data_IF_066989583292
#
_entry.id   IF_066989583292
#
_cell.length_a   1.000
_cell.length_b   1.000
_cell.length_c   1.000
_cell.angle_alpha   90.00
_cell.angle_beta   90.00
_cell.angle_gamma   90.00
#
_symmetry.space_group_name_H-M   'P 1'
#
loop_
_entity.id
_entity.type
_entity.pdbx_description
1 polymer ?
#
# COMPACT_ATOMS: atom_id res chain seq x y z
N UNK A 1 8.46 -5.77 -16.30
CA UNK A 1 7.41 -5.57 -14.61
C UNK A 1 6.11 -5.15 -15.12
N UNK A 2 5.05 -5.35 -14.70
CA UNK A 2 3.93 -4.59 -15.09
C UNK A 2 3.11 -4.09 -13.29
N UNK A 3 3.11 -3.01 -13.34
CA UNK A 3 2.62 -2.68 -11.71
C UNK A 3 0.87 -1.82 -12.22
N UNK A 4 -0.21 -2.63 -11.74
CA UNK A 4 -1.32 -2.07 -11.56
C UNK A 4 -1.70 -1.33 -10.69
N UNK A 5 -2.57 0.35 -10.19
CA UNK A 5 -2.85 0.70 -8.88
C UNK A 5 -4.26 1.00 -9.26
N UNK A 6 -4.67 0.73 -8.89
CA UNK A 6 -6.63 -0.07 -8.89
C UNK A 6 -7.23 1.25 -7.89
N UNK A 7 -6.52 2.30 -7.05
CA UNK A 7 -7.04 3.73 -6.94
C UNK A 7 -6.14 4.73 -6.30
N UNK A 8 -6.03 5.25 -7.79
CA UNK A 8 -4.61 5.72 -7.47
C UNK A 8 -4.54 7.20 -6.29
N UNK A 9 -5.65 7.60 -6.39
CA UNK A 9 -5.75 8.80 -6.03
C UNK A 9 -5.33 10.02 -7.05
N UNK A 10 -5.00 11.14 -6.08
CA UNK A 10 -4.20 12.33 -6.85
C UNK A 10 -2.95 11.98 -7.07
N UNK A 11 -2.38 11.11 -6.63
CA UNK A 11 -0.81 10.93 -6.82
C UNK A 11 -0.17 11.60 -6.23
N UNK A 12 0.17 13.09 -5.78
CA UNK A 12 0.84 13.68 -4.63
C UNK A 12 0.01 14.71 -3.80
N UNK A 13 0.44 14.49 -2.60
CA UNK A 13 -0.38 15.23 -1.83
C UNK A 13 0.16 16.80 -1.37
N UNK A 14 -0.28 17.96 -0.90
CA UNK A 14 0.20 18.68 -0.20
C UNK A 14 0.37 18.04 1.22
N UNK A 15 1.44 18.17 2.29
CA UNK A 15 1.14 18.45 3.80
C UNK A 15 0.39 19.18 4.52
N UNK A 16 0.23 20.47 3.84
CA UNK A 16 -0.56 21.68 4.54
C UNK A 16 -2.14 21.20 4.08
N UNK A 17 -2.54 20.40 3.05
CA UNK A 17 -4.15 20.04 2.92
C UNK A 17 -4.83 19.87 3.79
N UNK A 18 -5.47 21.19 4.01
CA UNK A 18 -6.70 20.96 4.96
C UNK A 18 -7.39 19.42 5.31
N UNK A 19 -7.42 18.63 3.86
CA UNK A 19 -7.87 17.26 4.18
C UNK A 19 -6.85 16.50 4.81
N UNK A 20 -5.66 16.47 4.92
CA UNK A 20 -4.90 15.61 5.86
C UNK A 20 -4.37 16.14 7.28
N UNK A 21 -4.66 17.41 7.38
CA UNK A 21 -4.57 17.72 8.44
C UNK A 21 -5.85 17.55 9.62
N UNK A 22 -7.12 17.46 8.79
CA UNK A 22 -8.06 17.19 9.79
C UNK A 22 -8.22 15.62 10.08
N UNK A 23 -7.34 14.72 9.35
CA UNK A 23 -7.56 13.19 9.62
C UNK A 23 -6.12 12.93 10.41
N UNK A 24 -4.76 13.63 10.35
CA UNK A 24 -3.71 13.68 11.48
C UNK A 24 -3.23 12.34 10.33
N UNK A 25 -3.79 12.20 9.82
CA UNK A 25 -2.60 11.12 8.77
C UNK A 25 -1.00 11.52 8.82
N UNK A 26 -0.98 12.36 8.28
CA UNK A 26 0.40 13.00 7.72
C UNK A 26 1.45 13.08 9.01
N UNK A 27 0.69 13.66 10.05
CA UNK A 27 1.51 13.89 11.58
C UNK A 27 2.01 12.47 12.43
N UNK A 28 0.69 11.65 12.34
CA UNK A 28 1.08 10.56 12.77
C UNK A 28 1.48 9.65 12.06
N UNK A 29 1.66 9.26 10.88
CA UNK A 29 2.58 8.53 9.96
C UNK A 29 3.59 8.88 9.37
N UNK A 30 3.78 9.32 8.17
CA UNK A 30 5.01 9.77 7.60
C UNK A 30 5.85 11.15 8.66
N UNK A 31 5.14 11.79 8.87
CA UNK A 31 6.08 12.94 9.68
C UNK A 31 6.74 12.58 10.79
N UNK A 32 5.79 11.24 11.23
CA UNK A 32 6.56 11.08 12.67
C UNK A 32 7.41 10.14 12.33
N UNK A 33 7.59 9.33 10.81
CA UNK A 33 8.59 8.24 10.89
C UNK A 33 9.91 8.89 10.35
N UNK A 34 9.67 10.33 9.73
CA UNK A 34 10.74 10.85 8.74
C UNK A 34 11.51 11.42 10.18
N UNK A 35 10.86 12.34 10.49
CA UNK A 35 11.21 12.96 12.20
C UNK A 35 12.09 12.40 12.79
N UNK A 36 11.91 10.79 13.09
CA UNK A 36 12.24 9.61 13.71
C UNK A 36 13.48 9.56 13.21
N UNK A 37 13.45 8.46 11.88
CA UNK A 37 15.01 8.63 10.96
C UNK A 37 16.10 9.62 11.37
N UNK A 38 15.91 10.93 10.74
CA UNK A 38 16.26 12.51 10.79
C UNK A 38 17.25 12.43 12.14
N UNK A 39 16.50 11.73 12.94
CA UNK A 39 16.84 12.00 14.57
C UNK A 39 17.83 11.48 14.88
N UNK A 40 17.86 9.71 14.28
CA UNK A 40 18.37 8.45 15.10
C UNK A 40 19.02 8.30 13.63
N UNK A 41 19.27 8.69 12.66
CA UNK A 41 20.36 8.25 11.72
C UNK A 41 21.70 8.36 12.31
N UNK A 42 22.13 8.77 12.98
CA UNK A 42 23.90 9.17 12.88
C UNK A 42 24.16 8.58 14.60
N UNK A 43 23.10 8.76 15.28
CA UNK A 43 23.07 8.22 16.84
C UNK A 43 23.19 6.73 17.14
N UNK A 44 22.36 5.90 16.63
CA UNK A 44 21.86 4.59 16.85
C UNK A 44 22.81 3.23 15.55
N UNK A 45 23.64 3.32 16.02
CA UNK A 45 24.24 2.42 15.15
C UNK A 45 24.38 0.94 15.65
N UNK A 46 23.65 0.79 16.98
CA UNK A 46 23.52 -0.28 17.53
C UNK A 46 22.08 -0.98 17.49
N UNK A 47 21.56 -0.31 16.70
CA UNK A 47 19.89 -0.47 16.92
C UNK A 47 19.58 -1.65 15.75
N UNK A 48 19.29 -2.88 15.69
CA UNK A 48 19.17 -3.89 14.51
C UNK A 48 17.74 -3.46 14.17
N UNK A 49 16.88 -3.19 14.70
CA UNK A 49 15.37 -3.16 14.41
C UNK A 49 15.60 -1.76 13.48
N UNK A 50 16.34 -1.09 13.89
CA UNK A 50 16.46 0.41 13.21
C UNK A 50 17.06 0.14 11.86
N UNK A 51 18.47 -1.06 11.62
CA UNK A 51 18.60 -1.28 10.38
C UNK A 51 18.45 -2.29 9.62
N UNK A 52 17.47 -2.70 9.92
CA UNK A 52 16.53 -3.54 9.06
C UNK A 52 15.27 -2.78 8.55
N UNK A 53 14.84 -1.83 9.11
CA UNK A 53 14.17 -0.74 8.92
C UNK A 53 14.50 0.11 7.53
N UNK A 54 15.84 1.17 7.77
CA UNK A 54 16.46 1.33 7.05
C UNK A 54 17.19 0.94 6.06
N UNK A 55 17.37 -0.25 5.56
CA UNK A 55 17.60 -1.49 4.73
C UNK A 55 16.66 -1.76 4.03
N UNK A 56 15.52 -2.25 4.58
CA UNK A 56 14.49 -3.17 3.86
C UNK A 56 13.60 -1.52 3.03
N UNK A 57 13.39 -0.58 3.75
CA UNK A 57 12.91 0.38 3.23
C UNK A 57 13.13 1.35 2.31
N UNK A 58 15.15 1.43 2.14
CA UNK A 58 15.30 2.13 1.77
C UNK A 58 14.50 2.83 0.58
N UNK A 59 14.51 2.52 -0.44
CA UNK A 59 14.09 3.40 -1.59
C UNK A 59 12.40 4.10 -1.03
N UNK A 60 11.67 3.58 -0.63
CA UNK A 60 10.54 4.46 0.21
C UNK A 60 11.10 5.45 0.72
N UNK A 61 11.88 5.30 1.58
CA UNK A 61 12.02 6.22 2.59
C UNK A 61 12.96 7.26 1.87
N UNK A 62 14.06 6.84 0.97
CA UNK A 62 14.62 8.40 0.21
C UNK A 62 13.63 8.91 -0.83
N UNK A 63 12.38 8.36 -0.82
CA UNK A 63 11.71 8.95 -2.35
C UNK A 63 11.08 9.46 -1.00
N UNK A 64 10.36 9.29 0.29
CA UNK A 64 9.59 10.09 0.91
C UNK A 64 9.83 10.70 1.49
N UNK A 65 11.52 11.16 1.61
CA UNK A 65 12.14 11.89 2.42
C UNK A 65 12.22 12.74 1.72
N UNK A 66 12.52 13.08 0.05
CA UNK A 66 12.61 13.92 -1.04
C UNK A 66 11.63 14.94 -0.98
N UNK A 67 10.15 14.05 -1.30
CA UNK A 67 8.62 14.49 -1.24
C UNK A 67 8.59 15.51 0.09
N UNK A 68 8.91 14.89 1.13
CA UNK A 68 8.81 15.26 2.66
C UNK A 68 9.46 16.67 2.79
N UNK A 69 10.90 17.03 2.00
CA UNK A 69 11.18 18.13 2.25
C UNK A 69 11.00 19.30 1.23
N UNK A 70 10.12 18.97 0.32
CA UNK A 70 9.21 19.84 -0.90
C UNK A 70 7.80 20.37 -0.47
N UNK A 71 7.19 19.63 1.02
CA UNK A 71 6.13 19.92 1.76
C UNK A 71 5.08 19.01 1.26
N UNK A 72 5.36 17.94 0.46
CA UNK A 72 4.89 17.11 -0.24
C UNK A 72 4.54 15.52 0.54
N UNK A 73 3.91 14.82 0.07
CA UNK A 73 3.78 13.11 0.19
C UNK A 73 3.04 12.54 -1.55
N UNK A 74 3.80 11.74 -1.51
CA UNK A 74 3.82 10.79 -2.89
C UNK A 74 2.60 9.87 -2.06
N UNK A 75 1.97 10.03 -3.02
CA UNK A 75 0.70 8.65 -3.26
C UNK A 75 1.49 7.56 -3.95
N UNK A 76 0.62 6.40 -3.82
CA UNK A 76 1.27 5.17 -4.29
C UNK A 76 1.87 4.88 -5.80
N UNK A 77 1.08 5.41 -6.33
CA UNK A 77 1.52 5.99 -8.41
C UNK A 77 3.09 6.72 -8.42
N UNK A 78 2.96 7.28 -7.63
CA UNK A 78 4.65 7.99 -7.50
C UNK A 78 5.51 7.20 -7.02
N UNK A 79 5.78 6.42 -5.95
CA UNK A 79 6.30 5.88 -5.40
C UNK A 79 6.87 4.31 -6.12
N UNK A 80 5.43 4.24 -6.79
CA UNK A 80 5.58 3.00 -7.90
C UNK A 80 6.42 3.58 -8.87
N UNK A 81 6.21 4.53 -9.58
CA UNK A 81 6.95 5.57 -10.42
C UNK A 81 8.56 5.13 -10.31
N UNK A 82 8.90 5.89 -9.11
CA UNK A 82 10.07 5.96 -8.83
C UNK A 82 11.28 4.68 -8.39
N UNK A 83 10.22 3.41 -8.78
CA UNK A 83 10.47 2.16 -8.44
C UNK A 83 10.76 1.19 -9.52
N UNK A 84 10.29 2.09 -10.97
CA UNK A 84 10.28 0.81 -12.35
C UNK A 84 11.14 1.15 -12.93
N UNK A 85 11.76 0.98 -13.82
CA UNK A 85 12.81 0.11 -15.08
C UNK A 85 12.22 0.79 -16.05
N UNK A 86 13.18 1.51 -17.07
CA UNK A 86 13.01 1.32 -18.15
C UNK A 86 12.32 0.01 -19.17
N UNK A 87 11.24 0.18 -19.51
CA UNK A 87 10.77 -1.00 -19.82
C UNK A 87 9.47 -1.31 -19.22
N UNK A 88 9.32 -1.20 -17.89
CA UNK A 88 8.26 -1.77 -17.00
C UNK A 88 6.96 -1.03 -17.41
N UNK A 89 5.81 -1.35 -17.00
CA UNK A 89 4.51 -0.48 -17.48
C UNK A 89 3.85 -0.24 -16.41
N UNK A 90 3.20 0.81 -15.99
CA UNK A 90 2.07 1.24 -15.04
C UNK A 90 0.95 1.35 -15.89
N UNK A 91 -0.06 0.97 -14.94
CA UNK A 91 -1.61 1.04 -15.24
C UNK A 91 -1.99 1.46 -14.08
N UNK A 92 -2.68 2.53 -13.94
CA UNK A 92 -3.29 3.70 -12.91
C UNK A 92 -4.68 3.74 -13.55
N UNK A 93 -5.28 3.37 -12.28
CA UNK A 93 -7.31 3.88 -12.53
C UNK A 93 -7.49 4.11 -11.26
N UNK A 94 -8.06 5.71 -11.55
CA UNK A 94 -9.24 6.74 -10.61
C UNK A 94 -10.32 7.01 -11.15
N UNK A 95 -11.11 6.73 -10.11
CA UNK A 95 -12.54 7.20 -10.49
C UNK A 95 -12.95 8.56 -9.86
N UNK A 96 -13.00 8.84 -8.87
CA UNK A 96 -13.38 9.83 -8.31
C UNK A 96 -12.86 11.17 -9.45
N UNK A 97 -13.79 12.28 -10.16
CA UNK A 97 -13.30 13.18 -10.65
C UNK A 97 -12.14 14.23 -10.46
N UNK A 98 -12.08 14.55 -9.30
CA UNK A 98 -11.03 15.20 -8.82
C UNK A 98 -9.67 15.23 -8.84
N UNK A 99 -9.44 13.75 -8.23
CA UNK A 99 -8.72 12.95 -7.85
C UNK A 99 -7.74 12.42 -8.94
N UNK A 100 -8.84 12.03 -10.23
CA UNK A 100 -8.42 11.61 -11.51
C UNK A 100 -7.58 12.99 -12.46
N UNK A 101 -8.54 14.05 -12.13
CA UNK A 101 -7.58 15.46 -12.93
C UNK A 101 -6.31 15.98 -12.17
N UNK A 102 -6.53 15.69 -10.92
CA UNK A 102 -5.02 16.25 -9.97
C UNK A 102 -3.84 14.98 -10.34
N UNK A 103 -4.46 13.84 -10.58
CA UNK A 103 -3.13 12.56 -10.90
C UNK A 103 -2.84 12.66 -12.19
N UNK A 104 -3.37 13.15 -13.41
CA UNK A 104 -3.10 13.40 -14.76
C UNK A 104 -2.54 14.66 -14.63
N UNK A 105 -2.85 15.71 -14.26
CA UNK A 105 -2.10 16.72 -14.10
C UNK A 105 -0.96 16.40 -13.09
N UNK A 106 -0.57 15.68 -12.23
CA UNK A 106 0.54 15.25 -11.73
C UNK A 106 1.56 14.54 -12.61
N UNK A 107 1.37 13.75 -13.26
CA UNK A 107 1.85 12.94 -14.39
C UNK A 107 2.37 13.70 -15.97
N UNK A 108 1.53 14.86 -16.09
CA UNK A 108 1.73 15.41 -17.08
C UNK A 108 3.05 16.68 -17.14
N UNK A 109 3.15 16.86 -15.87
CA UNK A 109 3.51 18.00 -15.72
C UNK A 109 5.14 17.73 -15.22
N UNK A 110 5.42 16.07 -14.44
CA UNK A 110 6.47 15.28 -14.74
C UNK A 110 6.84 14.79 -16.09
N UNK A 111 6.17 14.54 -16.92
CA UNK A 111 6.78 14.55 -18.50
C UNK A 111 7.13 15.50 -18.57
N UNK A 112 6.79 16.41 -18.51
CA UNK A 112 7.61 18.24 -19.20
C UNK A 112 8.88 18.27 -18.20
N UNK A 113 9.01 17.78 -17.64
CA UNK A 113 10.27 18.19 -16.59
C UNK A 113 10.70 16.84 -16.69
N UNK A 114 10.47 15.77 -17.23
CA UNK A 114 11.49 14.69 -17.62
C UNK A 114 12.03 13.91 -16.60
N UNK A 115 11.15 13.86 -15.36
CA UNK A 115 11.44 13.52 -14.08
C UNK A 115 10.59 11.88 -13.80
N UNK A 116 9.88 11.22 -15.29
CA UNK A 116 9.27 10.00 -15.24
C UNK A 116 10.35 8.97 -15.44
N UNK A 117 10.50 7.33 -14.60
CA UNK A 117 10.91 6.71 -14.82
C UNK A 117 10.11 5.74 -16.15
N UNK A 118 8.63 5.68 -15.85
CA UNK A 118 7.94 5.48 -17.13
C UNK A 118 6.81 6.37 -16.84
N UNK A 119 6.48 6.05 -18.76
CA UNK A 119 4.62 6.99 -19.08
C UNK A 119 3.87 6.01 -18.08
N UNK A 120 2.80 6.39 -17.18
CA UNK A 120 1.84 5.77 -17.00
C UNK A 120 1.05 5.61 -17.99
N UNK A 121 0.07 4.47 -18.33
CA UNK A 121 -1.50 4.80 -18.67
C UNK A 121 -2.19 5.00 -17.73
N UNK A 122 -2.95 6.20 -17.64
CA UNK A 122 -4.20 5.96 -16.57
C UNK A 122 -5.36 6.33 -17.02
N UNK A 123 -6.50 5.65 -16.22
CA UNK A 123 -7.70 5.17 -16.54
C UNK A 123 -8.45 5.93 -15.82
N UNK A 124 -9.67 6.51 -16.30
CA UNK A 124 -10.77 7.48 -15.87
C UNK A 124 -12.09 6.34 -15.82
N UNK A 125 -11.81 5.53 -14.68
CA UNK A 125 -12.33 4.10 -14.27
C UNK A 125 -12.30 3.49 -13.40
N UNK A 126 -13.65 2.51 -12.77
CA UNK A 126 -13.26 1.84 -12.17
C UNK A 126 -12.33 0.96 -11.35
N UNK A 127 -11.50 1.12 -10.63
CA UNK A 127 -10.20 -0.02 -10.67
C UNK A 127 -10.60 -1.86 -10.59
N UNK A 128 -11.40 -2.05 -9.78
CA UNK A 128 -11.90 -3.34 -10.16
C UNK A 128 -12.26 -3.87 -11.79
N UNK A 129 -12.96 -3.39 -12.30
CA UNK A 129 -13.20 -3.47 -13.58
C UNK A 129 -11.57 -3.14 -14.49
N UNK A 130 -11.04 -2.12 -13.89
CA UNK A 130 -9.66 -2.06 -15.21
C UNK A 130 -8.91 -3.17 -14.73
N UNK A 131 -8.69 -3.34 -13.96
CA UNK A 131 -7.99 -4.80 -13.34
C UNK A 131 -8.20 -6.00 -13.85
N UNK A 132 -9.62 -6.48 -14.04
CA UNK A 132 -10.12 -7.73 -14.24
C UNK A 132 -10.23 -7.64 -16.37
N UNK A 133 -10.11 -6.55 -17.08
CA UNK A 133 -10.16 -6.41 -18.09
C UNK A 133 -8.79 -6.26 -18.60
N UNK A 134 -7.60 -6.10 -17.95
CA UNK A 134 -6.07 -5.65 -18.40
C UNK A 134 -5.23 -6.73 -18.07
N UNK A 135 -5.99 -7.99 -16.98
CA UNK A 135 -5.46 -9.04 -16.88
C UNK A 135 -5.33 -10.32 -17.47
N UNK A 136 -4.40 -10.83 -17.79
CA UNK A 136 -3.22 -10.50 -17.70
C UNK A 136 -2.24 -10.29 -18.51
N UNK A 137 -1.79 -9.19 -17.60
CA UNK A 137 -0.59 -8.12 -19.05
C UNK A 137 0.43 -8.74 -19.70
N UNK A 138 0.40 -7.96 -21.35
CA UNK A 138 1.32 -8.11 -21.94
C UNK A 138 2.74 -8.80 -21.26
N UNK A 139 3.44 -8.08 -19.98
CA UNK A 139 4.72 -8.48 -19.27
C UNK A 139 3.81 -8.99 -18.49
N UNK A 140 3.68 -10.48 -18.37
CA UNK A 140 3.31 -11.34 -17.22
C UNK A 140 3.47 -11.42 -15.49
N UNK A 141 4.79 -10.56 -15.51
CA UNK A 141 5.58 -10.65 -14.42
C UNK A 141 5.18 -9.41 -14.18
N UNK A 142 4.38 -9.26 -12.66
CA UNK A 142 3.37 -7.75 -11.69
C UNK A 142 3.49 -7.82 -11.13
N UNK A 143 2.26 -6.84 -10.24
CA UNK A 143 2.04 -6.68 -9.06
C UNK A 143 0.67 -5.78 -9.50
N UNK A 144 -0.49 -5.98 -8.94
CA UNK A 144 -1.60 -5.29 -8.41
C UNK A 144 -1.48 -4.65 -7.12
N UNK A 145 -1.65 -3.65 -6.74
CA UNK A 145 -2.19 -2.62 -5.70
C UNK A 145 -3.43 -2.68 -6.08
N UNK A 146 -4.10 -2.73 -4.75
CA UNK A 146 -5.56 -2.86 -4.83
C UNK A 146 -5.79 -1.79 -3.18
N UNK A 147 -6.28 -0.86 -3.60
CA UNK A 147 -6.44 0.51 -2.38
C UNK A 147 -7.63 0.88 -2.08
N UNK A 148 -9.00 0.70 -2.22
CA UNK A 148 -9.86 0.85 -2.07
C UNK A 148 -10.67 1.62 -0.44
N UNK A 149 -11.35 3.20 -0.42
CA UNK A 149 -11.49 3.43 0.13
C UNK A 149 -11.99 2.91 1.68
N UNK A 150 -12.72 1.47 1.73
CA UNK A 150 -12.99 0.37 2.33
C UNK A 150 -14.56 1.59 3.15
N UNK A 151 -14.96 2.86 2.83
CA UNK A 151 -16.39 3.48 3.34
C UNK A 151 -17.86 2.88 2.95
N UNK A 152 -17.21 2.39 1.67
CA UNK A 152 -18.63 1.54 1.26
C UNK A 152 -18.26 -0.41 1.83
N UNK A 153 -19.40 -0.88 2.44
CA UNK A 153 -18.80 -1.92 3.05
C UNK A 153 -18.73 -3.25 2.21
N UNK A 154 -19.50 -2.65 1.02
CA UNK A 154 -19.57 -3.35 -0.23
C UNK A 154 -18.33 -3.90 -0.93
N UNK A 155 -17.21 -3.02 -0.63
CA UNK A 155 -15.65 -2.83 -1.00
C UNK A 155 -14.87 -4.36 -0.76
N UNK A 156 -15.59 -4.65 0.29
CA UNK A 156 -15.18 -6.19 0.89
C UNK A 156 -15.04 -7.47 -0.14
N UNK A 157 -16.49 -7.05 -0.55
CA UNK A 157 -16.79 -8.38 -1.17
C UNK A 157 -16.12 -7.85 -2.61
N UNK A 158 -16.17 -7.02 -3.20
CA UNK A 158 -15.53 -6.41 -4.30
C UNK A 158 -14.63 -6.95 -4.43
N UNK A 159 -13.05 -6.78 -3.45
CA UNK A 159 -11.92 -7.09 -3.25
C UNK A 159 -12.07 -8.49 -3.43
N UNK A 160 -12.75 -9.43 -2.20
CA UNK A 160 -12.76 -10.87 -2.75
C UNK A 160 -12.44 -11.26 -4.28
N UNK A 161 -14.07 -10.80 -4.79
CA UNK A 161 -14.38 -11.03 -5.93
C UNK A 161 -13.50 -10.92 -7.30
N UNK A 162 -12.83 -9.38 -7.18
CA UNK A 162 -11.79 -9.08 -7.95
C UNK A 162 -10.32 -9.96 -7.55
N UNK A 163 -9.98 -10.16 -6.61
CA UNK A 163 -8.93 -10.53 -6.54
C UNK A 163 -8.93 -12.01 -7.48
N UNK A 164 -10.31 -13.18 -6.69
CA UNK A 164 -10.54 -14.02 -7.31
C UNK A 164 -10.47 -14.60 -8.14
N UNK A 165 -11.52 -13.70 -9.03
CA UNK A 165 -11.05 -13.29 -10.54
C UNK A 165 -9.49 -13.02 -11.48
N UNK A 166 -8.71 -12.29 -10.71
CA UNK A 166 -7.79 -12.12 -11.59
C UNK A 166 -6.76 -12.71 -11.24
N UNK A 167 -6.59 -13.51 -9.75
CA UNK A 167 -5.97 -14.62 -9.87
C UNK A 167 -5.62 -16.22 -10.94
N UNK A 168 -7.66 -16.36 -11.16
CA UNK A 168 -7.75 -17.40 -11.81
C UNK A 168 -7.21 -16.75 -13.59
N UNK A 169 -7.16 -15.68 -13.90
CA UNK A 169 -6.73 -15.24 -14.98
C UNK A 169 -5.29 -15.57 -14.91
N UNK A 170 -4.58 -14.81 -14.00
CA UNK A 170 -2.71 -14.24 -13.81
C UNK A 170 -2.62 -14.56 -12.45
N UNK A 171 -2.41 -16.26 -12.44
CA UNK A 171 -1.88 -17.07 -10.96
C UNK A 171 -0.50 -16.95 -10.62
N UNK A 172 0.26 -15.91 -11.47
CA UNK A 172 1.95 -16.04 -11.29
C UNK A 172 1.32 -14.20 -10.90
N UNK A 173 0.69 -13.62 -10.91
CA UNK A 173 0.72 -11.92 -10.60
C UNK A 173 0.70 -11.86 -8.99
N UNK A 174 1.36 -10.95 -8.43
CA UNK A 174 1.59 -10.82 -7.39
C UNK A 174 0.07 -9.42 -7.13
N UNK A 175 -0.51 -9.99 -6.26
CA UNK A 175 -2.07 -9.24 -5.78
C UNK A 175 -1.83 -8.57 -4.61
N UNK A 176 -1.53 -7.36 -4.14
CA UNK A 176 -1.39 -6.47 -3.08
C UNK A 176 -2.61 -5.96 -2.03
N UNK A 177 -3.32 -6.51 -1.51
CA UNK A 177 -4.56 -5.62 -0.77
C UNK A 177 -4.21 -4.62 0.41
N UNK A 178 -4.08 -3.75 0.49
CA UNK A 178 -4.68 -2.83 1.58
C UNK A 178 -5.90 -3.13 2.46
N UNK A 179 -5.68 -2.92 3.44
CA UNK A 179 -7.45 -3.01 4.12
C UNK A 179 -7.04 -2.25 5.38
N UNK A 180 -7.85 -1.73 6.14
CA UNK A 180 -8.17 -1.11 7.49
C UNK A 180 -8.44 -1.77 8.43
N UNK A 181 -7.94 -1.63 9.56
CA UNK A 181 -8.28 -2.70 10.60
C UNK A 181 -9.13 -1.40 11.58
N UNK A 182 -10.60 -1.77 11.43
CA UNK A 182 -11.87 -0.98 12.14
C UNK A 182 -12.35 -1.89 13.08
N UNK A 183 -12.98 -1.76 14.12
CA UNK A 183 -12.95 -2.09 15.60
C UNK A 183 -15.04 -2.72 14.85
N UNK A 184 -15.35 -2.23 14.27
CA UNK A 184 -17.01 -2.35 13.52
C UNK A 184 -17.08 -3.04 12.29
N UNK A 185 -16.04 -3.81 11.86
CA UNK A 185 -15.52 -4.24 10.08
C UNK A 185 -15.02 -5.40 10.29
N UNK A 186 -14.90 -5.97 11.65
CA UNK A 186 -14.13 -7.45 11.96
C UNK A 186 -14.85 -8.39 11.53
N UNK A 187 -16.68 -9.07 11.31
CA UNK A 187 -16.87 -9.70 9.91
C UNK A 187 -16.56 -10.01 8.88
N UNK A 188 -16.87 -8.76 8.33
CA UNK A 188 -16.55 -8.03 6.79
C UNK A 188 -15.25 -8.36 6.66
N UNK A 189 -14.11 -7.96 6.77
CA UNK A 189 -12.83 -8.15 7.16
C UNK A 189 -12.24 -9.87 6.69
N UNK A 190 -12.60 -10.64 7.88
CA UNK A 190 -12.91 -12.19 8.54
C UNK A 190 -13.24 -12.36 6.76
N UNK A 191 -14.16 -12.57 7.18
CA UNK A 191 -14.66 -13.03 5.67
C UNK A 191 -14.14 -12.36 4.35
N UNK A 192 -14.10 -11.74 3.92
CA UNK A 192 -13.09 -11.18 3.05
C UNK A 192 -11.97 -11.84 2.27
N UNK A 193 -10.69 -12.05 3.82
CA UNK A 193 -9.69 -12.89 3.41
C UNK A 193 -9.81 -14.36 3.36
N UNK A 194 -11.12 -15.04 4.42
CA UNK A 194 -11.36 -16.38 3.83
C UNK A 194 -11.92 -16.74 3.25
N UNK A 195 -12.64 -15.80 2.27
CA UNK A 195 -13.10 -15.64 0.34
C UNK A 195 -12.31 -15.73 -0.45
N UNK A 196 -10.93 -14.99 -0.47
CA UNK A 196 -10.07 -14.86 -1.07
C UNK A 196 -8.91 -16.64 -0.97
N UNK A 197 -8.64 -16.72 0.34
CA UNK A 197 -7.88 -18.00 0.48
C UNK A 197 -8.43 -19.10 0.10
N UNK A 198 -10.07 -18.99 0.15
CA UNK A 198 -10.37 -20.32 -0.13
C UNK A 198 -10.07 -20.18 -2.03
N UNK A 199 -10.40 -19.27 -2.26
CA UNK A 199 -10.18 -19.62 -3.89
C UNK A 199 -8.88 -19.28 -4.53
N UNK A 200 -7.62 -18.58 -3.69
CA UNK A 200 -6.57 -19.10 -3.77
C UNK A 200 -5.45 -20.55 -3.87
N UNK A 201 -6.41 -21.29 -4.34
CA UNK A 201 -5.70 -22.56 -3.79
C UNK A 201 -4.46 -23.00 -4.11
N UNK A 202 -3.87 -23.31 -2.87
CA UNK A 202 -2.38 -23.88 -2.91
C UNK A 202 -2.75 -25.52 -3.52
N UNK A 203 -2.50 -25.34 -4.90
CA UNK A 203 -2.48 -27.35 -5.27
C UNK A 203 -0.70 -26.98 -4.86
N UNK A 204 0.04 -26.37 -4.16
CA UNK A 204 1.72 -26.03 -3.39
C UNK A 204 1.37 -26.98 -2.06
N UNK A 205 2.41 -27.47 -1.78
CA UNK A 205 2.74 -27.76 -0.20
C UNK A 205 2.87 -26.04 0.72
N UNK A 206 3.44 -25.10 0.11
CA UNK A 206 3.24 -23.84 0.55
C UNK A 206 2.74 -22.89 0.61
N UNK A 207 2.63 -21.91 1.30
CA UNK A 207 1.50 -20.55 1.72
C UNK A 207 1.83 -19.61 0.56
N UNK A 208 0.71 -19.61 0.12
CA UNK A 208 0.81 -18.70 -0.90
C UNK A 208 0.35 -16.73 -0.94
N UNK A 209 -0.14 -16.76 0.61
CA UNK A 209 -0.71 -15.69 1.20
C UNK A 209 0.20 -15.49 2.19
N UNK A 210 0.70 -13.79 1.77
CA UNK A 210 0.78 -13.56 3.39
C UNK A 210 -0.27 -12.31 3.88
N UNK A 211 -0.21 -12.38 5.27
CA UNK A 211 -1.18 -10.90 5.38
C UNK A 211 -0.45 -10.67 6.72
N UNK A 212 0.12 -9.05 6.64
CA UNK A 212 0.87 -8.45 7.16
C UNK A 212 -0.12 -7.24 8.04
N UNK A 213 0.02 -7.22 9.54
CA UNK A 213 -0.72 -6.08 9.57
C UNK A 213 0.34 -5.45 10.86
N UNK A 214 -0.32 -3.84 10.82
CA UNK A 214 -0.13 -2.92 12.03
C UNK A 214 -0.63 -2.67 12.34
N UNK A 215 -1.13 -2.38 13.85
CA UNK A 215 -1.78 -1.55 14.90
C UNK A 215 -0.63 -0.66 15.44
N UNK A 216 -1.29 0.64 15.47
CA UNK A 216 -0.74 1.72 16.06
C UNK A 216 -1.60 2.73 17.02
N UNK A 217 -2.90 2.15 17.48
CA UNK A 217 -3.40 2.14 18.89
C UNK A 217 -4.33 1.30 18.93
N UNK A 218 -4.55 1.72 20.30
CA UNK A 218 -5.38 0.13 21.14
C UNK A 218 -7.03 0.69 20.52
N UNK A 219 -7.58 -0.86 20.16
CA UNK A 219 -9.23 -1.23 19.93
C UNK A 219 -9.72 -0.18 20.81
N UNK A 220 -9.58 -0.11 22.31
CA UNK A 220 -10.12 0.88 22.83
C UNK A 220 -10.27 2.14 22.49
N UNK A 221 -9.01 2.48 22.43
CA UNK A 221 -8.78 4.31 21.81
C UNK A 221 -9.79 4.57 20.65
N UNK A 222 -10.05 3.26 20.64
CA UNK A 222 -11.23 3.59 18.85
C UNK A 222 -12.80 3.40 19.33
N UNK A 223 -12.81 2.97 20.31
CA UNK A 223 -14.25 2.58 21.00
C UNK A 223 -15.02 3.31 20.39
N UNK A 224 -16.49 3.30 20.02
CA UNK A 224 -17.43 4.28 19.74
C UNK A 224 -17.14 5.57 18.92
N UNK A 225 -15.80 5.14 18.19
CA UNK A 225 -15.57 6.28 16.89
C UNK A 225 -15.44 5.26 15.49
N UNK A 226 -15.89 5.58 14.46
CA UNK A 226 -15.62 4.86 13.38
C UNK A 226 -14.03 4.51 12.50
N UNK A 227 -12.80 4.87 14.23
CA UNK A 227 -11.80 5.19 13.29
C UNK A 227 -10.84 4.23 13.16
N UNK A 228 -9.75 3.84 12.22
CA UNK A 228 -8.75 3.00 11.99
C UNK A 228 -7.72 2.90 13.24
N UNK A 229 -7.55 1.88 13.44
CA UNK A 229 -6.56 1.96 14.91
C UNK A 229 -5.08 0.52 14.67
N UNK A 230 -5.15 0.57 13.01
CA UNK A 230 -4.46 -0.16 12.41
C UNK A 230 -4.89 -0.37 10.81
N UNK A 231 -3.63 -1.02 10.00
CA UNK A 231 -3.87 -1.69 8.41
C UNK A 231 -3.19 -2.92 8.26
N UNK A 232 -3.46 -3.69 7.53
CA UNK A 232 -2.62 -4.50 6.53
C UNK A 232 -2.48 -4.30 5.51
N UNK A 233 -1.57 -5.85 5.15
CA UNK A 233 -1.45 -5.68 3.76
C UNK A 233 -1.85 -7.18 3.38
N UNK A 234 -2.96 -7.64 2.83
CA UNK A 234 -3.36 -8.68 2.36
C UNK A 234 -2.73 -9.27 0.77
N UNK A 235 -1.17 -10.56 0.76
CA UNK A 235 -0.55 -10.52 -1.07
C UNK A 235 -0.55 -11.98 -0.75
N UNK A 236 -1.44 -11.54 -2.08
CA UNK A 236 -1.12 -13.49 -3.26
C UNK A 236 -0.25 -13.60 -3.54
N UNK A 237 0.36 -14.51 -3.53
CA UNK A 237 2.00 -15.00 -4.70
C UNK A 237 2.98 -14.25 -3.79
N UNK A 238 3.38 -13.31 -2.99
CA UNK A 238 3.93 -12.77 -1.76
C UNK A 238 5.68 -13.13 -2.56
N UNK A 239 6.43 -12.27 -2.83
CA UNK A 239 7.75 -12.16 -3.28
C UNK A 239 8.53 -13.28 -1.87
N UNK A 240 9.49 -14.06 -2.44
CA UNK A 240 10.33 -14.66 -1.82
C UNK A 240 10.87 -13.71 -0.56
N UNK A 241 11.12 -14.30 0.58
CA UNK A 241 11.79 -13.68 1.79
C UNK A 241 11.18 -12.08 2.44
N UNK A 242 9.88 -12.09 1.89
CA UNK A 242 8.79 -11.16 2.13
C UNK A 242 8.84 -11.20 3.38
N UNK A 243 7.93 -12.38 4.02
CA UNK A 243 7.56 -12.44 5.11
C UNK A 243 9.04 -12.32 6.66
N UNK A 244 10.05 -12.61 6.27
CA UNK A 244 11.04 -12.58 7.14
C UNK A 244 11.87 -10.68 6.47
N UNK A 245 11.06 -10.40 5.82
CA UNK A 245 11.83 -8.96 5.84
C UNK A 245 10.50 -7.80 6.26
N UNK A 246 9.34 -8.34 6.44
CA UNK A 246 8.48 -7.72 7.29
C UNK A 246 8.66 -8.27 8.66
N UNK A 247 8.46 -9.35 9.01
CA UNK A 247 8.84 -9.78 10.45
C UNK A 247 10.72 -9.00 11.49
N UNK A 248 11.33 -8.57 10.45
CA UNK A 248 12.67 -7.68 10.50
C UNK A 248 12.26 -6.27 10.45
N UNK A 249 11.13 -6.12 10.04
CA UNK A 249 10.83 -4.45 9.66
C UNK A 249 10.19 -3.54 10.73
N UNK A 250 8.77 -5.01 11.00
CA UNK A 250 7.53 -4.26 11.39
C UNK A 250 8.09 -4.04 13.06
N UNK A 251 8.63 -4.36 13.98
CA UNK A 251 9.19 -4.16 14.88
C UNK A 251 8.97 -2.73 15.38
N UNK A 252 10.35 -2.02 14.35
CA UNK A 252 10.65 -0.64 14.05
C UNK A 252 9.53 0.08 14.09
N UNK A 253 9.00 0.00 13.36
CA UNK A 253 7.45 1.08 12.42
C UNK A 253 6.53 0.17 13.22
N UNK A 254 6.35 -0.33 14.50
CA UNK A 254 5.34 -0.62 15.30
C UNK A 254 5.70 0.29 16.40
N UNK A 255 6.95 0.69 17.07
CA UNK A 255 7.48 1.15 17.80
C UNK A 255 7.62 2.79 17.41
N UNK A 256 7.75 3.25 16.74
CA UNK A 256 7.97 4.83 15.98
C UNK A 256 6.23 5.24 15.62
N UNK A 257 5.51 4.42 15.41
CA UNK A 257 3.96 5.11 14.68
C UNK A 257 3.28 4.47 15.91
N UNK A 258 3.16 3.42 16.79
CA UNK A 258 2.51 2.98 17.96
C UNK A 258 2.93 3.56 19.29
N UNK A 259 4.12 3.43 19.27
CA UNK A 259 4.64 3.46 20.82
C UNK A 259 4.11 2.67 21.53
N UNK A 260 3.46 2.32 22.83
CA UNK A 260 3.07 1.54 23.70
C UNK A 260 2.16 0.66 23.42
N UNK A 261 1.50 1.16 22.48
CA UNK A 261 0.15 0.67 21.67
C UNK A 261 0.52 0.00 20.54
N UNK A 262 1.74 0.08 20.09
CA UNK A 262 2.25 -0.57 18.57
C UNK A 262 1.89 -2.21 18.55
N UNK A 263 1.26 -2.68 17.48
CA UNK A 263 1.33 -4.38 17.64
C UNK A 263 1.46 -4.73 16.33
N UNK A 264 2.06 -5.92 16.12
CA UNK A 264 1.72 -5.99 14.28
C UNK A 264 2.29 -7.44 14.63
N UNK A 265 2.04 -8.20 13.02
CA UNK A 265 1.42 -9.71 13.09
C UNK A 265 1.87 -9.80 11.46
N UNK A 266 2.35 -11.28 11.55
CA UNK A 266 2.91 -11.64 9.49
C UNK A 266 2.06 -12.92 9.98
N UNK A 267 1.57 -13.41 8.96
CA UNK A 267 0.87 -14.67 8.87
C UNK A 267 1.09 -15.43 7.72
N UNK A 268 1.64 -16.06 7.51
CA UNK A 268 1.80 -17.15 5.91
C UNK A 268 0.21 -17.93 6.07
N UNK A 269 -0.41 -18.16 5.06
CA UNK A 269 -1.78 -18.82 4.36
C UNK A 269 -1.68 -19.59 3.22
#
# INVERSE_FOLDING_TARGET
FTVFDTHSGSGIYDLDDSRLLKTGEASNGIEKLISFIKKNKDNDVENQNLKNLLETGKKYLETAEKYYDEGKYPGSPLIENEMLRAGDEQILSELHPTAFEELDFCFYSRKKAHTLKVQPKIHKRDGYEMLKALTPPKIKRGLAVIDPSFEDTSDYLKCSKTISEVHKKWPAGIIALWYPILTRKTFELKSMKEAISENVESAASEPKILDVQLEVKSPEETEGLSSMYGSGMFIVNFPYELDKKMEATLPMLSEILGGNAGSWRVNKI
#
